data_IF_625624390490
#
_entry.id   IF_625624390490
#
_cell.length_a   1.000
_cell.length_b   1.000
_cell.length_c   1.000
_cell.angle_alpha   90.00
_cell.angle_beta   90.00
_cell.angle_gamma   90.00
#
_symmetry.space_group_name_H-M   'P 1'
#
loop_
_entity.id
_entity.type
_entity.pdbx_description
1 polymer ?
#
# COMPACT_ATOMS: atom_id res chain seq x y z
N UNK A 1 -2.68 62.67 47.70
CA UNK A 1 -2.94 61.62 46.54
C UNK A 1 -1.89 60.70 46.16
N UNK A 2 -0.29 60.97 46.55
CA UNK A 2 0.58 60.01 46.35
C UNK A 2 0.50 58.13 46.93
N UNK A 3 -0.13 58.59 48.22
CA UNK A 3 -0.72 56.64 48.67
C UNK A 3 -1.30 56.29 47.80
N UNK A 4 -2.30 56.47 47.40
CA UNK A 4 -3.19 56.09 46.70
C UNK A 4 -2.91 55.46 45.44
N UNK A 5 -1.69 56.03 44.76
CA UNK A 5 -1.22 55.59 43.40
C UNK A 5 -0.37 54.33 43.98
N UNK A 6 0.52 54.05 44.51
CA UNK A 6 1.07 53.49 44.98
C UNK A 6 0.12 51.82 45.20
N UNK A 7 -0.92 52.03 45.82
CA UNK A 7 -1.90 50.96 45.97
C UNK A 7 -2.96 50.80 44.95
N UNK A 8 -2.83 51.31 43.73
CA UNK A 8 -3.33 51.17 42.09
C UNK A 8 -2.24 50.66 41.49
N UNK A 9 -0.96 50.54 41.69
CA UNK A 9 0.01 50.22 41.00
C UNK A 9 0.17 48.42 41.46
N UNK A 10 -0.07 48.22 42.96
CA UNK A 10 -0.25 46.54 43.55
C UNK A 10 -1.16 46.02 42.93
N UNK A 11 -2.11 46.56 42.44
CA UNK A 11 -3.85 45.70 42.01
C UNK A 11 -3.37 45.31 40.29
N UNK A 12 -2.22 45.91 39.74
CA UNK A 12 -1.63 45.18 38.13
C UNK A 12 -1.06 44.02 37.91
N UNK A 13 -0.77 43.73 39.60
CA UNK A 13 0.34 42.16 39.57
C UNK A 13 -1.07 41.28 39.70
N UNK A 14 -1.83 41.10 38.93
CA UNK A 14 -2.55 39.66 39.19
C UNK A 14 -1.42 38.72 39.66
N UNK A 15 -2.01 37.89 40.58
CA UNK A 15 -1.40 36.79 40.47
C UNK A 15 -1.21 36.14 39.08
N UNK A 16 0.63 35.85 39.17
CA UNK A 16 0.61 35.16 37.92
C UNK A 16 0.45 33.77 38.28
N UNK A 17 -0.60 32.99 38.23
CA UNK A 17 -0.47 31.64 38.27
C UNK A 17 0.88 30.93 38.56
N UNK A 18 1.57 30.72 39.26
CA UNK A 18 2.53 29.97 39.47
C UNK A 18 2.85 28.94 38.48
N UNK A 19 3.28 29.14 37.22
CA UNK A 19 3.54 27.81 36.10
C UNK A 19 4.21 26.39 37.11
N UNK A 20 3.04 25.56 36.96
CA UNK A 20 3.44 24.50 37.16
C UNK A 20 4.22 23.66 36.13
N UNK A 21 5.81 23.52 36.30
CA UNK A 21 6.97 23.43 35.66
C UNK A 21 7.27 22.10 36.87
N UNK A 22 7.83 20.68 35.96
CA UNK A 22 8.06 19.57 36.80
C UNK A 22 9.51 19.93 37.12
N UNK A 23 10.03 19.74 38.44
CA UNK A 23 11.57 19.74 38.47
C UNK A 23 12.48 19.05 37.05
N UNK A 24 12.99 19.41 36.70
CA UNK A 24 13.97 19.00 35.37
C UNK A 24 13.26 19.04 34.28
N UNK A 25 12.59 19.81 34.20
CA UNK A 25 11.78 20.05 32.76
C UNK A 25 11.85 21.66 32.81
N UNK A 26 11.77 22.64 31.26
CA UNK A 26 11.79 24.15 30.81
C UNK A 26 10.35 24.05 30.96
N UNK A 27 9.74 25.17 30.65
CA UNK A 27 8.64 25.59 30.40
C UNK A 27 8.37 26.85 29.69
N UNK A 28 8.30 26.73 28.39
CA UNK A 28 8.10 27.71 27.78
C UNK A 28 6.54 28.34 27.06
N UNK A 29 6.48 29.54 27.87
CA UNK A 29 4.94 29.95 27.50
C UNK A 29 4.77 31.19 26.39
N UNK A 30 4.07 30.41 25.19
CA UNK A 30 4.37 30.83 23.54
C UNK A 30 3.08 31.24 23.68
N UNK A 31 2.35 32.30 24.45
CA UNK A 31 0.96 32.93 24.36
C UNK A 31 0.30 32.80 22.81
N UNK A 32 -0.54 31.77 22.39
CA UNK A 32 -1.48 31.29 23.66
C UNK A 32 -0.99 29.51 23.99
N UNK A 33 0.20 28.85 23.54
CA UNK A 33 0.56 27.47 23.98
C UNK A 33 1.91 27.95 25.10
N UNK A 34 1.32 27.11 25.94
CA UNK A 34 2.24 26.24 26.79
C UNK A 34 3.15 24.94 26.16
N UNK A 35 4.14 24.69 25.84
CA UNK A 35 5.46 24.34 25.90
C UNK A 35 6.22 23.60 27.16
N UNK A 36 6.07 22.42 27.55
CA UNK A 36 7.18 21.92 28.30
C UNK A 36 7.95 20.41 28.07
N UNK A 37 9.27 21.24 28.36
CA UNK A 37 10.45 19.92 27.54
C UNK A 37 11.02 19.86 28.72
N UNK A 38 11.13 18.43 28.53
CA UNK A 38 11.81 17.33 29.66
C UNK A 38 12.82 16.42 28.78
N UNK A 39 13.55 17.22 28.11
CA UNK A 39 14.35 15.97 27.14
C UNK A 39 16.06 15.98 27.97
N UNK A 40 16.39 14.46 27.98
CA UNK A 40 17.74 14.27 28.65
C UNK A 40 17.60 14.36 30.25
N UNK A 41 16.41 14.02 30.65
CA UNK A 41 16.12 14.92 32.15
C UNK A 41 16.35 13.44 33.11
N UNK A 42 16.67 12.46 32.54
CA UNK A 42 16.57 10.98 33.59
C UNK A 42 15.17 10.58 33.81
N UNK A 43 14.32 11.18 33.43
CA UNK A 43 12.74 10.55 34.32
C UNK A 43 12.60 9.20 33.47
N UNK A 44 11.99 8.77 34.75
CA UNK A 44 12.10 7.24 35.29
C UNK A 44 10.14 6.55 34.78
N UNK A 45 9.73 8.08 34.97
CA UNK A 45 7.86 8.03 34.82
C UNK A 45 7.75 9.49 33.94
N UNK A 46 6.50 9.73 33.83
CA UNK A 46 5.85 10.72 33.37
C UNK A 46 5.77 11.82 34.57
N UNK A 47 6.04 12.89 34.59
CA UNK A 47 6.36 14.07 35.37
C UNK A 47 4.54 14.21 36.16
N UNK A 48 3.79 13.55 37.38
CA UNK A 48 2.86 13.84 37.94
C UNK A 48 2.17 15.29 37.92
N UNK A 49 2.70 16.53 37.66
CA UNK A 49 2.63 18.06 37.78
C UNK A 49 2.91 18.43 36.62
N UNK A 50 2.02 17.77 35.57
CA UNK A 50 1.77 18.90 34.54
C UNK A 50 0.86 19.64 34.40
N UNK A 51 0.59 21.50 33.75
CA UNK A 51 0.25 21.81 33.14
C UNK A 51 -0.96 21.30 32.27
N UNK A 52 -2.31 21.10 32.91
CA UNK A 52 -2.82 20.55 31.35
C UNK A 52 -3.83 21.37 30.23
N UNK A 53 -2.74 22.89 30.08
CA UNK A 53 -2.75 23.41 29.32
C UNK A 53 -2.13 23.48 28.16
N UNK A 54 -1.36 22.31 28.77
CA UNK A 54 0.14 22.10 27.86
C UNK A 54 -0.31 22.14 26.09
N UNK A 55 0.16 22.17 25.26
CA UNK A 55 0.48 22.18 23.73
C UNK A 55 1.10 21.66 23.33
N UNK A 56 2.22 21.25 23.86
CA UNK A 56 3.39 20.79 23.14
C UNK A 56 4.14 20.24 24.56
N UNK A 57 4.57 18.84 24.65
CA UNK A 57 5.03 17.56 25.49
C UNK A 57 5.78 17.03 25.23
N UNK A 58 7.27 17.34 25.18
CA UNK A 58 8.53 16.79 25.09
C UNK A 58 9.34 16.08 26.27
N UNK A 59 9.39 14.55 26.01
CA UNK A 59 9.77 13.31 27.48
C UNK A 59 10.69 12.54 26.38
N UNK A 60 11.36 13.26 24.93
CA UNK A 60 12.37 12.62 24.63
C UNK A 60 14.10 12.04 25.83
N UNK A 61 14.38 11.89 25.57
CA UNK A 61 15.74 10.85 25.89
C UNK A 61 15.63 10.65 27.26
N UNK A 62 14.60 9.84 27.32
CA UNK A 62 14.33 9.68 28.81
C UNK A 62 14.26 8.13 29.31
N UNK A 63 13.87 7.61 30.20
CA UNK A 63 14.18 6.16 30.58
C UNK A 63 12.31 5.53 31.27
N UNK A 64 11.55 5.97 30.49
CA UNK A 64 10.24 6.00 30.97
C UNK A 64 9.85 4.60 30.89
N UNK A 65 9.62 3.75 31.60
CA UNK A 65 9.23 2.22 31.17
C UNK A 65 7.46 2.23 31.21
N UNK A 66 7.09 2.69 31.24
CA UNK A 66 5.28 2.31 31.14
C UNK A 66 4.29 3.99 31.20
N UNK A 67 3.54 3.82 30.17
CA UNK A 67 2.47 4.82 30.50
C UNK A 67 1.09 4.47 30.18
N UNK A 68 0.94 5.58 31.62
CA UNK A 68 -0.03 5.30 32.21
C UNK A 68 -1.64 6.16 32.09
N UNK A 69 -2.83 5.57 32.40
CA UNK A 69 -3.92 6.43 32.00
C UNK A 69 -3.91 8.01 32.90
N UNK A 70 -3.32 8.17 34.18
CA UNK A 70 -3.44 9.15 34.38
C UNK A 70 -2.57 10.50 34.52
N UNK A 71 -0.95 10.05 33.57
CA UNK A 71 -0.05 10.30 33.20
C UNK A 71 -0.54 11.67 32.48
N UNK A 72 -1.65 11.58 30.94
CA UNK A 72 -2.16 12.44 29.80
C UNK A 72 -3.88 12.95 30.46
N UNK A 73 -4.08 12.49 31.56
CA UNK A 73 -5.62 12.22 31.85
C UNK A 73 -5.74 14.16 31.97
N UNK A 74 -6.90 14.16 30.70
CA UNK A 74 -7.92 15.49 30.76
C UNK A 74 -6.63 16.63 30.06
N UNK A 75 -5.56 15.96 29.15
CA UNK A 75 -4.96 16.96 28.53
C UNK A 75 -5.58 17.51 26.73
N UNK A 76 -6.48 17.85 27.12
CA UNK A 76 -7.44 18.08 25.92
C UNK A 76 -6.90 18.95 24.89
N UNK A 77 -5.97 19.87 25.39
CA UNK A 77 -5.16 20.90 24.88
C UNK A 77 -3.90 20.19 23.83
N UNK A 78 -3.43 18.98 23.93
CA UNK A 78 -2.13 18.75 23.75
C UNK A 78 -2.20 18.47 22.71
N UNK A 79 -1.22 18.89 21.84
CA UNK A 79 -1.18 19.04 20.19
C UNK A 79 0.05 17.84 19.87
N UNK A 80 0.85 18.04 20.33
CA UNK A 80 2.24 17.46 19.91
C UNK A 80 2.82 16.67 21.50
N UNK A 81 2.88 15.65 21.00
CA UNK A 81 3.31 14.54 22.55
C UNK A 81 4.69 13.56 22.01
N UNK A 82 5.78 13.42 22.52
CA UNK A 82 7.03 13.18 21.93
C UNK A 82 7.76 12.77 23.43
N UNK A 83 7.53 10.95 22.77
CA UNK A 83 7.82 9.91 24.37
C UNK A 83 9.29 9.42 23.36
N UNK A 84 9.66 10.11 22.04
CA UNK A 84 11.03 9.28 21.77
C UNK A 84 12.07 8.66 22.69
N UNK A 85 12.80 7.83 21.94
CA UNK A 85 13.89 7.09 22.87
C UNK A 85 13.52 6.71 24.24
N UNK A 86 12.52 6.26 24.72
CA UNK A 86 12.51 6.36 25.69
C UNK A 86 12.62 4.23 26.24
N UNK A 87 12.10 4.04 27.00
CA UNK A 87 12.12 2.47 27.88
C UNK A 87 11.03 1.70 27.73
N UNK A 88 10.10 2.34 26.91
CA UNK A 88 8.21 1.96 27.34
C UNK A 88 8.05 0.87 26.57
N UNK A 89 7.82 -0.30 27.65
CA UNK A 89 7.17 -1.51 27.45
C UNK A 89 5.82 -1.58 27.47
N UNK A 90 4.80 -0.75 27.96
CA UNK A 90 3.70 -0.97 28.16
C UNK A 90 2.82 0.20 28.57
N UNK A 91 1.96 0.39 27.28
CA UNK A 91 1.16 1.17 27.03
C UNK A 91 -0.16 0.51 27.76
N UNK A 92 -0.86 1.22 28.72
CA UNK A 92 -1.78 0.82 29.69
C UNK A 92 -3.08 1.53 28.47
N UNK A 93 -3.97 0.50 28.80
CA UNK A 93 -5.72 0.60 27.94
C UNK A 93 -5.82 2.55 27.99
N UNK A 94 -6.54 2.84 27.06
CA UNK A 94 -6.91 4.30 27.47
C UNK A 94 -5.89 5.35 27.96
N UNK A 95 -5.17 4.96 27.88
CA UNK A 95 -3.87 5.83 28.06
C UNK A 95 -3.66 7.55 27.47
N UNK A 96 -4.35 7.54 26.46
CA UNK A 96 -4.51 8.68 25.37
C UNK A 96 -6.20 9.03 25.32
N UNK A 97 -6.73 8.64 25.72
CA UNK A 97 -8.27 8.91 26.10
C UNK A 97 -8.44 10.28 25.97
N UNK A 98 -8.33 11.18 26.67
CA UNK A 98 -8.89 12.50 26.92
C UNK A 98 -8.08 13.37 25.93
N UNK A 99 -6.73 12.77 24.84
CA UNK A 99 -5.80 13.77 24.06
C UNK A 99 -6.63 13.72 22.95
N UNK A 100 -7.88 14.89 22.81
CA UNK A 100 -8.65 14.79 21.74
C UNK A 100 -8.18 15.92 20.78
N UNK A 101 -7.05 16.69 21.09
CA UNK A 101 -6.51 17.47 20.42
C UNK A 101 -5.20 17.21 19.86
N UNK A 102 -4.81 16.08 19.99
CA UNK A 102 -3.76 15.64 19.73
C UNK A 102 -3.38 15.58 18.08
N UNK A 103 -2.36 15.98 17.29
CA UNK A 103 -2.10 15.88 16.20
C UNK A 103 -1.13 14.66 15.93
N UNK A 104 -0.04 15.22 16.62
CA UNK A 104 1.36 14.02 16.34
C UNK A 104 1.64 13.11 17.84
N UNK A 105 1.73 11.98 17.54
CA UNK A 105 2.47 10.83 18.35
C UNK A 105 3.68 10.39 18.11
N UNK A 106 4.81 10.87 18.82
CA UNK A 106 5.77 9.87 18.73
C UNK A 106 6.23 9.04 20.18
N UNK A 107 6.07 7.49 19.31
CA UNK A 107 6.58 6.55 20.36
C UNK A 107 7.67 6.02 19.99
N UNK A 108 8.83 6.52 18.82
CA UNK A 108 10.09 5.87 18.40
C UNK A 108 10.74 5.54 19.35
N UNK A 109 11.50 4.35 19.20
CA UNK A 109 13.03 4.34 20.05
C UNK A 109 12.71 3.96 20.79
N UNK A 110 11.85 2.85 21.33
CA UNK A 110 10.98 2.14 22.15
C UNK A 110 11.14 0.87 22.43
N UNK A 111 10.26 0.07 23.25
CA UNK A 111 10.41 -1.36 23.59
C UNK A 111 8.98 -2.07 23.59
N UNK A 112 8.14 -1.33 23.06
CA UNK A 112 7.06 -1.62 22.44
C UNK A 112 6.56 -3.02 22.05
N UNK A 113 5.97 -3.95 22.70
CA UNK A 113 5.88 -5.51 21.73
C UNK A 113 4.97 -5.46 21.24
N UNK A 114 3.58 -4.96 21.22
CA UNK A 114 2.55 -5.05 20.16
C UNK A 114 1.51 -3.80 20.83
N UNK A 115 1.14 -3.31 19.30
CA UNK A 115 -0.31 -2.48 19.53
C UNK A 115 -1.91 -3.21 19.65
N UNK A 116 -2.69 -2.71 21.20
CA UNK A 116 -4.00 -3.57 21.34
C UNK A 116 -4.50 -1.82 20.60
N UNK A 117 -6.15 -2.67 20.53
CA UNK A 117 -6.98 -2.19 20.23
C UNK A 117 -7.48 -1.24 20.88
N UNK A 118 -7.48 -0.72 22.23
CA UNK A 118 -7.85 -0.06 23.82
C UNK A 118 -6.71 1.16 23.94
N UNK A 119 -5.00 0.83 23.42
CA UNK A 119 -3.78 1.41 23.65
C UNK A 119 -4.10 3.17 22.58
N UNK A 120 -4.07 2.67 21.82
CA UNK A 120 -4.32 4.48 20.76
C UNK A 120 -6.23 4.65 20.89
N UNK A 121 -7.19 4.41 21.54
CA UNK A 121 -7.98 5.02 22.23
C UNK A 121 -8.34 6.40 22.25
N UNK A 122 -9.19 7.26 21.65
CA UNK A 122 -9.75 9.12 22.12
C UNK A 122 -8.40 9.51 21.46
N UNK A 123 -8.05 9.12 20.24
CA UNK A 123 -7.33 10.15 19.14
C UNK A 123 -7.69 10.52 18.44
N UNK A 124 -9.51 11.26 17.65
CA UNK A 124 -10.22 11.63 16.65
C UNK A 124 -8.96 12.69 15.72
N UNK A 125 -8.33 13.33 15.95
CA UNK A 125 -7.41 14.20 15.33
C UNK A 125 -6.02 13.63 15.35
N UNK A 126 -5.66 12.55 15.52
CA UNK A 126 -4.24 11.96 15.26
C UNK A 126 -3.36 12.08 13.58
N UNK A 127 -3.03 13.01 13.22
CA UNK A 127 -2.31 13.00 11.57
C UNK A 127 -0.64 12.11 11.60
N UNK A 128 -0.15 12.25 12.40
CA UNK A 128 1.13 11.29 12.70
C UNK A 128 1.05 10.66 13.82
N UNK A 129 1.77 9.49 13.30
CA UNK A 129 2.04 8.20 14.04
C UNK A 129 3.20 7.19 14.06
N UNK A 130 4.23 7.89 15.04
CA UNK A 130 5.62 7.96 14.72
C UNK A 130 5.51 6.40 15.30
N UNK A 131 6.12 4.99 15.33
CA UNK A 131 5.96 3.85 15.71
C UNK A 131 7.39 3.32 15.15
N UNK A 132 8.25 3.82 14.99
CA UNK A 132 9.70 3.29 14.56
C UNK A 132 10.68 2.63 14.98
N UNK A 133 11.69 1.79 14.56
CA UNK A 133 12.44 1.80 15.91
C UNK A 133 11.62 0.91 17.41
N UNK A 134 10.94 0.01 17.02
CA UNK A 134 10.10 -0.61 18.27
C UNK A 134 10.38 -2.01 18.23
N UNK A 135 9.74 -2.81 18.81
CA UNK A 135 9.81 -4.38 18.74
C UNK A 135 8.41 -4.83 18.40
N UNK A 136 7.48 -4.10 17.86
CA UNK A 136 6.15 -4.76 17.36
C UNK A 136 6.42 -5.83 16.72
N UNK A 137 5.45 -6.86 17.02
CA UNK A 137 5.31 -7.95 16.56
C UNK A 137 3.61 -8.08 15.97
N UNK A 138 2.75 -7.68 16.51
CA UNK A 138 2.13 -7.59 15.99
C UNK A 138 0.64 -6.04 16.62
N UNK A 139 -0.09 -5.54 15.56
CA UNK A 139 -1.33 -4.46 15.93
C UNK A 139 -2.36 -5.23 15.64
N UNK A 140 -2.92 -4.73 16.61
CA UNK A 140 -4.44 -5.17 16.88
C UNK A 140 -5.35 -4.95 15.53
N UNK A 141 -6.48 -5.67 15.22
CA UNK A 141 -7.50 -5.05 14.54
C UNK A 141 -8.23 -3.76 15.44
N UNK A 142 -8.45 -2.95 14.52
CA UNK A 142 -9.20 -1.48 14.91
C UNK A 142 -8.29 -0.52 15.64
N UNK A 143 -7.09 -0.78 15.76
CA UNK A 143 -6.02 -0.21 16.45
C UNK A 143 -6.27 1.43 16.37
N UNK A 144 -6.34 1.29 15.09
CA UNK A 144 -6.32 2.35 14.07
C UNK A 144 -7.77 3.40 14.21
N UNK A 145 -9.15 2.50 14.37
CA UNK A 145 -10.11 2.82 14.14
C UNK A 145 -10.06 4.47 14.30
N UNK A 146 -10.08 4.99 15.59
CA UNK A 146 -10.30 6.32 15.70
C UNK A 146 -9.58 7.43 15.09
N UNK A 147 -8.78 7.19 14.59
CA UNK A 147 -8.06 8.20 13.53
C UNK A 147 -7.94 7.73 12.10
N UNK A 148 -8.59 6.82 11.47
CA UNK A 148 -8.58 6.55 10.44
C UNK A 148 -8.29 7.19 9.22
N UNK A 149 -9.74 8.80 9.19
CA UNK A 149 -10.01 9.43 8.48
C UNK A 149 -9.18 10.63 8.72
N UNK A 150 -8.32 10.78 9.66
CA UNK A 150 -7.57 11.78 9.93
C UNK A 150 -5.69 11.64 9.72
N UNK A 151 -5.49 10.48 9.78
CA UNK A 151 -4.16 9.98 9.84
C UNK A 151 -3.10 10.12 7.98
N UNK A 152 -2.51 11.11 8.40
CA UNK A 152 -1.97 11.38 7.36
C UNK A 152 -0.05 10.88 6.92
N UNK A 153 0.32 10.80 8.12
CA UNK A 153 2.03 9.68 8.75
C UNK A 153 1.71 8.83 9.76
N UNK A 154 1.64 7.81 8.96
CA UNK A 154 2.29 6.01 9.48
C UNK A 154 3.53 5.83 9.61
N UNK A 155 4.64 5.71 10.88
CA UNK A 155 5.73 5.04 10.15
C UNK A 155 5.66 3.68 11.62
N UNK A 156 5.80 2.60 10.51
CA UNK A 156 5.89 0.91 11.65
C UNK A 156 7.12 0.63 10.86
N UNK A 157 8.34 1.61 10.92
CA UNK A 157 9.66 0.98 10.62
C UNK A 157 10.45 0.45 11.58
N UNK A 158 11.66 -0.31 11.28
CA UNK A 158 12.29 -1.04 11.91
C UNK A 158 11.31 -1.51 13.25
N UNK A 159 10.41 -2.76 12.70
CA UNK A 159 9.92 -3.46 13.68
C UNK A 159 9.64 -5.10 13.65
N UNK A 160 9.17 -5.87 14.00
CA UNK A 160 9.13 -7.49 13.78
C UNK A 160 7.81 -7.29 13.36
N UNK A 161 7.43 -6.73 12.44
CA UNK A 161 5.52 -7.13 12.01
C UNK A 161 5.45 -8.13 10.84
N UNK A 162 4.94 -9.58 11.30
CA UNK A 162 5.00 -10.50 10.21
C UNK A 162 3.68 -10.15 9.43
N UNK A 163 2.65 -9.73 10.08
CA UNK A 163 1.39 -9.00 9.77
C UNK A 163 0.80 -8.47 9.83
N UNK A 164 0.17 -7.82 9.22
CA UNK A 164 -0.67 -6.44 9.44
C UNK A 164 -2.15 -6.29 9.13
N UNK A 165 -2.86 -5.63 10.17
CA UNK A 165 -4.20 -5.56 10.02
C UNK A 165 -4.39 -4.59 8.90
N UNK A 166 -4.46 -5.43 7.81
CA UNK A 166 -4.65 -4.83 6.30
C UNK A 166 -6.02 -4.39 6.14
N UNK A 167 -7.20 -4.60 6.56
CA UNK A 167 -8.57 -4.02 6.58
C UNK A 167 -8.48 -2.73 7.23
N UNK A 168 -7.72 -2.72 8.27
CA UNK A 168 -7.71 -1.36 9.15
C UNK A 168 -7.04 -0.22 8.15
N UNK A 169 -5.46 -0.73 7.51
CA UNK A 169 -4.54 -0.29 6.69
C UNK A 169 -5.55 0.60 5.54
N UNK A 170 -6.24 -0.16 4.96
CA UNK A 170 -7.09 0.03 3.82
C UNK A 170 -8.17 1.26 3.88
N UNK A 171 -8.35 1.47 4.87
CA UNK A 171 -9.43 2.39 5.71
C UNK A 171 -8.54 4.29 6.16
N UNK A 172 -7.43 3.86 5.90
CA UNK A 172 -6.50 5.22 6.01
C UNK A 172 -6.25 6.23 4.89
N UNK A 173 -7.74 6.60 4.77
CA UNK A 173 -8.06 7.14 3.33
C UNK A 173 -7.42 8.78 3.18
N UNK A 174 -6.56 9.31 4.06
CA UNK A 174 -5.82 10.61 4.01
C UNK A 174 -4.24 10.37 4.47
N UNK A 175 -3.94 8.94 4.32
CA UNK A 175 -2.81 8.85 4.67
C UNK A 175 -1.61 9.26 3.53
N UNK A 176 -0.48 9.77 3.63
CA UNK A 176 0.66 10.20 2.50
C UNK A 176 1.71 9.75 2.67
N UNK A 177 2.30 9.39 3.56
CA UNK A 177 3.22 8.55 3.86
C UNK A 177 2.66 7.19 4.35
N UNK A 178 3.30 6.27 4.13
CA UNK A 178 3.15 4.74 4.85
C UNK A 178 4.63 4.27 4.95
N UNK A 179 5.60 3.62 6.18
CA UNK A 179 6.77 3.14 6.03
C UNK A 179 6.62 2.16 7.20
N UNK A 180 7.11 1.21 6.09
CA UNK A 180 6.75 -0.02 6.34
C UNK A 180 8.54 -0.82 6.81
N UNK A 181 9.03 -0.28 6.22
CA UNK A 181 10.67 -0.61 5.66
C UNK A 181 11.20 -1.38 7.18
N UNK A 182 11.60 -2.29 6.82
CA UNK A 182 12.86 -3.24 7.96
C UNK A 182 11.61 -4.10 8.81
N UNK A 183 10.99 -4.68 8.90
CA UNK A 183 9.73 -5.48 9.10
C UNK A 183 10.13 -6.78 8.48
N UNK A 184 8.83 -7.84 9.07
CA UNK A 184 9.49 -9.26 8.56
C UNK A 184 7.73 -9.63 7.70
N UNK A 185 7.40 -8.51 6.98
CA UNK A 185 6.12 -8.64 6.18
C UNK A 185 6.68 -9.57 4.71
N UNK A 186 6.09 -10.68 4.50
CA UNK A 186 5.75 -11.69 3.89
C UNK A 186 4.91 -11.44 2.76
N UNK A 187 3.63 -11.33 2.93
CA UNK A 187 2.95 -11.17 1.43
C UNK A 187 1.72 -9.52 2.07
N UNK A 188 1.56 -8.94 0.92
CA UNK A 188 0.56 -8.27 1.15
C UNK A 188 -0.39 -8.08 -0.01
N UNK A 189 -1.68 -7.76 0.78
CA UNK A 189 -3.05 -8.72 -0.24
C UNK A 189 -3.33 -7.57 -1.44
N UNK A 190 -4.38 -8.02 -2.36
CA UNK A 190 -4.20 -7.15 -3.38
C UNK A 190 -5.38 -6.23 -2.77
N UNK A 191 -5.42 -4.69 -3.35
CA UNK A 191 -5.86 -3.88 -3.71
C UNK A 191 -6.51 -3.27 -2.54
N UNK A 192 -5.43 -3.63 -1.25
CA UNK A 192 -5.16 -2.96 -0.19
C UNK A 192 -5.40 -1.60 0.12
N UNK A 193 -4.47 -0.97 -1.12
CA UNK A 193 -4.10 0.12 -1.35
C UNK A 193 -4.64 1.07 -2.28
N UNK A 194 -5.61 0.15 -2.93
CA UNK A 194 -6.61 0.94 -3.97
C UNK A 194 -7.56 2.31 -3.75
N UNK A 195 -7.74 2.49 -2.34
CA UNK A 195 -8.60 3.31 -1.34
C UNK A 195 -7.25 4.49 -0.72
N UNK A 196 -6.55 4.31 -0.84
CA UNK A 196 -5.62 5.40 -0.10
C UNK A 196 -5.09 6.01 -1.73
N UNK A 197 -5.50 7.18 -2.04
CA UNK A 197 -5.79 7.67 -3.51
C UNK A 197 -4.63 9.32 -3.04
N UNK A 198 -4.51 9.54 -1.70
CA UNK A 198 -3.67 10.63 -1.11
C UNK A 198 -1.96 9.97 -0.92
N UNK A 199 -2.03 8.65 -0.95
CA UNK A 199 -0.62 8.09 -0.48
C UNK A 199 0.33 8.45 -1.89
N UNK A 200 1.89 9.36 -1.24
CA UNK A 200 2.67 9.92 -2.15
C UNK A 200 3.65 8.98 -1.61
N UNK A 201 3.87 8.66 -0.78
CA UNK A 201 5.27 7.36 -0.22
C UNK A 201 4.55 6.40 0.06
N UNK A 202 5.27 4.96 -0.26
CA UNK A 202 5.39 3.74 0.24
C UNK A 202 6.64 3.28 0.24
N UNK A 203 7.21 2.65 1.63
CA UNK A 203 8.05 2.33 2.05
C UNK A 203 8.10 0.77 2.51
N UNK A 204 8.41 -0.10 1.88
CA UNK A 204 8.33 -1.68 2.20
C UNK A 204 10.28 -2.44 2.10
N UNK A 205 10.79 -1.46 2.14
CA UNK A 205 12.50 -1.87 1.94
C UNK A 205 12.51 -2.69 3.35
N UNK A 206 13.87 -3.71 2.60
CA UNK A 206 14.03 -4.97 4.20
C UNK A 206 12.75 -5.60 4.47
N UNK A 207 12.03 -6.32 3.74
CA UNK A 207 11.10 -7.41 4.44
C UNK A 207 10.83 -8.47 3.49
N UNK A 208 10.57 -9.58 3.99
CA UNK A 208 10.36 -10.98 3.51
C UNK A 208 9.03 -11.15 2.19
N UNK A 209 8.87 -10.37 1.64
CA UNK A 209 8.38 -10.08 0.09
C UNK A 209 8.64 -11.13 -1.06
N UNK A 210 8.18 -11.91 -1.46
CA UNK A 210 8.42 -12.54 -1.98
C UNK A 210 7.66 -11.49 -3.81
N UNK A 211 6.57 -11.25 -3.54
CA UNK A 211 5.95 -10.67 -4.29
C UNK A 211 4.99 -9.47 -3.95
N UNK A 212 4.94 -8.66 -5.18
CA UNK A 212 3.77 -7.25 -5.02
C UNK A 212 2.83 -7.53 -5.54
N UNK A 213 1.76 -7.62 -5.05
CA UNK A 213 0.14 -7.73 -5.83
C UNK A 213 0.29 -6.34 -6.93
N UNK A 214 -0.39 -6.20 -8.13
CA UNK A 214 -0.61 -5.12 -9.11
C UNK A 214 -2.03 -4.43 -8.15
N UNK A 215 -1.32 -3.34 -8.11
CA UNK A 215 -2.49 -2.12 -7.60
C UNK A 215 -2.84 -1.15 -8.57
N UNK A 216 -4.27 -0.49 -8.30
CA UNK A 216 -4.30 0.93 -9.21
C UNK A 216 -3.33 1.89 -8.78
N UNK A 217 -2.77 1.98 -7.56
CA UNK A 217 -1.98 3.23 -7.47
C UNK A 217 -0.69 3.17 -7.68
N UNK A 218 -0.37 1.58 -8.87
CA UNK A 218 1.45 1.85 -8.89
C UNK A 218 0.72 1.84 -10.80
N UNK A 219 -0.25 2.18 -11.22
CA UNK A 219 -0.22 2.18 -12.23
C UNK A 219 0.00 3.40 -13.13
N UNK A 220 0.91 3.85 -13.82
CA UNK A 220 1.33 5.15 -14.83
C UNK A 220 -0.13 5.26 -14.95
N UNK A 221 -0.81 6.82 -14.77
CA UNK A 221 -1.45 7.68 -15.10
C UNK A 221 -1.47 7.97 -16.79
N UNK A 222 -2.16 7.74 -17.45
CA UNK A 222 -1.90 7.99 -18.93
C UNK A 222 -1.52 9.11 -19.35
N UNK A 223 -0.54 9.28 -20.01
CA UNK A 223 0.77 10.18 -20.59
C UNK A 223 -0.97 11.69 -21.56
N UNK A 224 -1.49 11.04 -21.50
CA UNK A 224 -2.62 12.11 -22.56
C UNK A 224 -3.52 13.04 -21.35
N UNK A 225 -3.52 12.14 -19.89
CA UNK A 225 -4.18 13.04 -19.32
C UNK A 225 -3.35 14.48 -18.77
N UNK A 226 -2.17 14.60 -19.16
CA UNK A 226 -1.41 15.73 -18.90
C UNK A 226 -1.97 16.92 -18.94
N UNK A 227 -2.90 17.24 -18.38
CA UNK A 227 -3.05 19.16 -18.07
C UNK A 227 -1.98 19.85 -17.64
N UNK A 228 -1.53 21.01 -18.25
CA UNK A 228 -0.53 21.56 -17.80
C UNK A 228 -0.56 22.12 -16.19
N UNK A 229 -0.20 21.66 -15.45
CA UNK A 229 -0.51 22.59 -14.06
C UNK A 229 -0.73 21.38 -12.74
N UNK A 230 -1.03 20.21 -13.14
CA UNK A 230 -1.25 19.46 -11.90
C UNK A 230 -0.40 18.71 -11.52
N UNK A 231 -0.32 18.66 -10.36
CA UNK A 231 0.62 17.95 -9.53
C UNK A 231 1.31 17.06 -9.54
N UNK A 232 2.06 16.02 -9.98
CA UNK A 232 2.71 14.92 -10.24
C UNK A 232 2.47 14.33 -8.86
N UNK A 233 1.00 13.28 -8.73
CA UNK A 233 1.39 12.63 -7.48
C UNK A 233 2.50 10.85 -8.21
N UNK A 234 3.29 11.46 -8.47
CA UNK A 234 4.30 9.90 -8.33
C UNK A 234 4.36 9.66 -7.19
N UNK A 235 3.71 8.30 -6.85
CA UNK A 235 3.95 7.78 -5.99
C UNK A 235 5.19 7.29 -5.57
N UNK A 236 5.83 7.18 -4.81
CA UNK A 236 7.55 6.91 -4.48
C UNK A 236 7.29 6.04 -3.84
N UNK A 237 7.51 4.45 -4.49
CA UNK A 237 7.25 3.37 -4.23
C UNK A 237 8.92 2.57 -3.64
N UNK A 238 9.27 2.12 -3.12
CA UNK A 238 10.65 1.71 -2.48
C UNK A 238 10.42 -0.40 -1.91
N UNK A 239 10.83 -0.98 -2.25
CA UNK A 239 11.04 -2.24 -2.25
C UNK A 239 12.44 -3.23 -1.54
N UNK A 240 13.23 -2.39 -2.13
CA UNK A 240 14.55 -2.95 -2.32
C UNK A 240 14.93 -3.80 -0.97
N UNK A 241 15.60 -4.68 -0.90
CA UNK A 241 16.14 -5.93 0.16
C UNK A 241 15.06 -6.39 0.57
N UNK A 242 14.11 -6.78 -0.86
CA UNK A 242 13.12 -7.88 -0.38
C UNK A 242 13.14 -9.14 -0.74
N UNK A 243 13.50 -10.71 -0.77
CA UNK A 243 13.39 -11.62 -1.63
C UNK A 243 12.63 -11.67 -2.32
N UNK A 244 12.77 -11.27 -3.13
CA UNK A 244 11.52 -11.52 -4.60
C UNK A 244 11.67 -12.52 -5.28
N UNK A 245 10.50 -13.31 -5.69
CA UNK A 245 10.51 -14.28 -6.73
C UNK A 245 10.19 -13.93 -7.87
N UNK A 246 11.05 -13.45 -8.70
CA UNK A 246 10.71 -13.00 -10.25
C UNK A 246 10.27 -13.98 -11.00
N UNK A 247 8.93 -13.97 -11.05
CA UNK A 247 8.10 -14.64 -11.90
C UNK A 247 7.62 -13.64 -12.87
N UNK A 248 6.34 -14.02 -13.78
CA UNK A 248 5.43 -13.36 -14.42
C UNK A 248 4.21 -12.66 -13.45
N UNK A 249 4.36 -12.65 -12.53
CA UNK A 249 3.54 -11.95 -11.41
C UNK A 249 3.97 -10.73 -11.42
N UNK A 250 5.76 -10.08 -11.68
CA UNK A 250 6.45 -9.09 -11.46
C UNK A 250 6.68 -8.50 -12.52
N UNK A 251 6.43 -8.96 -13.67
CA UNK A 251 6.30 -8.14 -15.25
C UNK A 251 5.67 -6.71 -15.25
N UNK A 252 4.56 -6.35 -14.79
CA UNK A 252 3.98 -5.38 -14.76
C UNK A 252 4.94 -4.16 -13.48
N UNK A 253 5.69 -4.68 -12.75
CA UNK A 253 6.65 -4.16 -12.10
C UNK A 253 7.94 -3.43 -13.18
N UNK A 254 8.14 -3.93 -13.99
CA UNK A 254 9.20 -3.49 -15.02
C UNK A 254 9.14 -2.41 -15.85
N UNK A 255 7.59 -2.52 -15.86
CA UNK A 255 7.11 -1.45 -17.17
C UNK A 255 6.78 0.13 -16.44
N UNK A 256 7.19 -0.27 -14.98
CA UNK A 256 7.18 0.88 -14.32
C UNK A 256 8.94 1.75 -14.16
N UNK A 257 8.72 2.91 -14.89
CA UNK A 257 10.19 3.50 -14.80
C UNK A 257 10.26 4.12 -13.57
N UNK A 258 11.78 3.90 -13.04
CA UNK A 258 12.03 3.65 -11.58
C UNK A 258 13.31 4.05 -11.43
N UNK A 259 13.78 4.82 -10.12
CA UNK A 259 15.46 4.91 -9.96
C UNK A 259 15.31 3.16 -9.68
N UNK A 260 16.98 3.24 -9.98
CA UNK A 260 17.31 1.82 -9.50
C UNK A 260 17.57 1.50 -8.01
N UNK A 261 16.53 0.75 -7.34
CA UNK A 261 16.81 0.93 -5.95
C UNK A 261 18.03 -0.63 -5.08
N UNK A 262 18.98 -0.86 -6.13
CA UNK A 262 19.35 -1.99 -6.05
C UNK A 262 18.62 -3.17 -6.02
N UNK A 263 17.47 -3.33 -6.35
CA UNK A 263 16.56 -4.46 -5.85
C UNK A 263 17.11 -6.17 -6.65
N UNK A 264 17.04 -6.80 -6.13
CA UNK A 264 17.59 -7.99 -6.25
C UNK A 264 16.18 -9.51 -6.38
N UNK A 265 16.49 -10.39 -7.38
CA UNK A 265 15.91 -11.55 -7.33
C UNK A 265 16.44 -12.47 -6.84
N UNK A 266 15.46 -12.99 -5.42
CA UNK A 266 15.76 -14.15 -4.87
C UNK A 266 15.61 -15.13 -5.51
N UNK A 267 14.59 -15.53 -5.97
CA UNK A 267 14.55 -16.76 -6.87
C UNK A 267 13.65 -16.47 -8.01
N UNK A 268 13.55 -17.55 -8.67
CA UNK A 268 13.68 -18.81 -8.87
C UNK A 268 15.46 -18.77 -9.54
N UNK A 269 16.41 -20.15 -8.95
CA UNK A 269 17.64 -20.17 -8.79
C UNK A 269 18.24 -19.64 -10.20
N UNK A 270 17.96 -19.67 -11.44
CA UNK A 270 18.47 -18.96 -12.31
C UNK A 270 19.00 -17.47 -12.49
N UNK A 271 18.13 -16.80 -11.44
CA UNK A 271 18.10 -14.87 -11.70
C UNK A 271 18.52 -14.59 -10.75
N UNK A 272 18.89 -15.45 -9.51
CA UNK A 272 19.27 -15.06 -7.98
C UNK A 272 20.29 -13.71 -8.44
N UNK A 273 20.34 -13.08 -7.27
CA UNK A 273 20.98 -11.69 -7.68
C UNK A 273 20.95 -10.81 -8.54
N UNK A 274 20.15 -11.22 -9.78
CA UNK A 274 19.82 -10.06 -10.94
C UNK A 274 18.88 -9.15 -10.62
N UNK A 275 18.65 -7.63 -11.07
CA UNK A 275 17.63 -6.94 -11.29
C UNK A 275 16.52 -7.46 -11.62
N UNK A 276 15.20 -7.37 -11.18
CA UNK A 276 13.87 -7.88 -11.54
C UNK A 276 13.56 -7.36 -12.58
N UNK A 277 13.37 -8.25 -13.58
CA UNK A 277 13.10 -8.04 -15.05
C UNK A 277 14.31 -8.37 -15.66
N UNK A 278 15.36 -9.27 -15.68
CA UNK A 278 16.51 -9.65 -16.08
C UNK A 278 15.91 -11.13 -16.92
N UNK A 279 15.78 -11.33 -18.08
CA UNK A 279 15.07 -12.66 -19.00
C UNK A 279 14.47 -13.27 -18.16
N UNK A 280 13.37 -13.55 -17.13
CA UNK A 280 12.85 -14.71 -17.32
C UNK A 280 11.61 -14.99 -18.34
N UNK A 281 11.98 -15.87 -19.38
CA UNK A 281 10.76 -16.21 -20.48
C UNK A 281 9.47 -16.63 -19.69
N UNK A 282 8.55 -15.55 -19.80
CA UNK A 282 6.74 -16.12 -19.22
C UNK A 282 7.03 -17.33 -19.87
N UNK A 283 7.31 -18.28 -19.77
CA UNK A 283 7.10 -19.92 -20.89
C UNK A 283 5.60 -20.27 -20.37
N UNK A 284 4.73 -20.46 -21.40
CA UNK A 284 3.57 -20.87 -21.57
C UNK A 284 3.15 -22.05 -20.29
N UNK A 285 3.78 -22.73 -19.89
CA UNK A 285 3.82 -23.28 -18.96
C UNK A 285 3.39 -22.61 -17.02
N UNK A 286 3.72 -21.34 -17.28
CA UNK A 286 3.47 -21.02 -15.95
C UNK A 286 2.03 -20.71 -16.31
N UNK A 287 1.52 -19.78 -16.70
CA UNK A 287 -0.07 -19.92 -18.08
C UNK A 287 -0.92 -20.24 -17.69
N UNK A 288 -0.52 -21.71 -17.77
CA UNK A 288 -1.32 -22.38 -17.49
C UNK A 288 -1.86 -23.42 -16.25
N UNK A 289 -0.68 -23.26 -15.22
CA UNK A 289 -1.28 -23.79 -13.96
C UNK A 289 -2.68 -23.00 -13.32
N UNK A 290 -2.98 -21.72 -13.84
CA UNK A 290 -4.12 -21.04 -13.47
C UNK A 290 -5.24 -21.12 -14.53
N UNK A 291 -5.34 -22.27 -15.18
CA UNK A 291 -5.61 -22.13 -16.77
C UNK A 291 -6.01 -23.90 -16.94
N UNK A 292 -5.33 -24.53 -16.56
CA UNK A 292 -5.47 -26.27 -16.47
C UNK A 292 -6.01 -26.96 -15.89
N UNK A 293 -7.42 -26.48 -15.55
CA UNK A 293 -7.95 -27.42 -14.66
C UNK A 293 -10.15 -27.69 -15.61
N UNK A 294 -9.45 -27.12 -16.99
CA UNK A 294 -11.08 -27.23 -17.87
C UNK A 294 -10.36 -27.95 -19.36
N UNK A 295 -9.46 -28.92 -19.26
CA UNK A 295 -9.80 -29.83 -20.33
C UNK A 295 -8.68 -31.41 -19.93
N UNK A 296 -9.69 -32.22 -20.71
CA UNK A 296 -9.52 -33.89 -20.23
C UNK A 296 -10.12 -34.00 -18.62
N UNK A 297 -11.29 -33.98 -18.70
CA UNK A 297 -12.08 -35.40 -18.07
C UNK A 297 -12.77 -36.42 -19.43
N UNK A 298 -12.29 -36.90 -20.22
CA UNK A 298 -12.70 -38.23 -20.88
C UNK A 298 -12.88 -39.19 -19.49
N UNK A 299 -14.21 -39.61 -19.54
CA UNK A 299 -14.70 -40.16 -18.37
C UNK A 299 -14.14 -41.44 -18.45
N UNK A 300 -13.39 -41.96 -17.59
CA UNK A 300 -12.33 -43.34 -17.29
C UNK A 300 -13.07 -43.99 -15.57
N UNK A 301 -13.89 -45.13 -16.05
CA UNK A 301 -14.93 -45.45 -14.66
C UNK A 301 -13.71 -46.52 -13.70
N UNK A 302 -13.58 -45.54 -13.02
CA UNK A 302 -12.91 -46.25 -11.58
C UNK A 302 -12.65 -44.95 -10.31
N UNK A 303 -12.81 -44.03 -10.26
CA UNK A 303 -12.53 -43.57 -9.18
C UNK A 303 -13.86 -43.43 -8.06
N UNK A 304 -13.61 -43.82 -7.05
CA UNK A 304 -14.48 -43.73 -6.02
C UNK A 304 -14.30 -42.21 -5.22
N UNK A 305 -15.73 -42.00 -4.86
CA UNK A 305 -15.69 -40.22 -4.37
C UNK A 305 -15.25 -40.47 -2.59
N UNK A 306 -14.15 -40.13 -2.56
CA UNK A 306 -13.09 -40.40 -1.48
C UNK A 306 -12.22 -39.67 -0.99
N UNK A 307 -11.95 -38.97 -2.52
CA UNK A 307 -10.45 -38.10 -2.28
C UNK A 307 -10.22 -36.77 -2.50
N UNK A 308 -11.55 -36.05 -2.91
CA UNK A 308 -11.73 -34.25 -3.57
C UNK A 308 -12.38 -33.73 -2.16
N UNK A 309 -11.84 -33.57 -0.99
CA UNK A 309 -12.74 -32.73 0.38
C UNK A 309 -11.45 -31.92 1.01
N UNK A 310 -11.04 -30.68 0.40
CA UNK A 310 -9.84 -30.10 1.21
C UNK A 310 -10.37 -28.85 1.26
N UNK A 311 -11.66 -28.01 2.09
CA UNK A 311 -12.34 -27.44 2.12
C UNK A 311 -12.63 -27.07 3.69
N UNK A 312 -11.99 -25.67 4.34
CA UNK A 312 -11.98 -25.41 5.53
C UNK A 312 -13.51 -24.37 5.48
N UNK A 313 -14.54 -24.60 6.46
CA UNK A 313 -15.24 -23.87 6.64
C UNK A 313 -15.78 -22.44 6.93
N UNK A 314 -16.98 -21.25 6.86
CA UNK A 314 -17.15 -20.23 7.45
C UNK A 314 -17.55 -20.58 8.95
N UNK A 315 -17.55 -19.37 9.93
CA UNK A 315 -18.21 -19.47 10.76
C UNK A 315 -19.68 -20.05 11.06
N UNK A 316 -20.56 -19.69 10.03
CA UNK A 316 -21.79 -19.77 10.29
C UNK A 316 -22.56 -21.49 9.15
N UNK A 317 -21.42 -22.23 8.71
CA UNK A 317 -21.94 -23.09 8.69
C UNK A 317 -23.24 -23.12 7.28
N UNK A 318 -23.10 -22.13 6.07
CA UNK A 318 -23.77 -22.39 4.80
C UNK A 318 -22.75 -22.53 4.05
N UNK A 319 -23.68 -23.49 2.77
CA UNK A 319 -22.19 -23.75 1.30
C UNK A 319 -23.46 -22.51 0.54
N UNK A 320 -22.70 -21.81 -0.09
CA UNK A 320 -23.03 -21.22 -1.62
C UNK A 320 -22.21 -21.92 -2.69
N UNK A 321 -23.57 -22.39 -3.21
CA UNK A 321 -23.15 -22.80 -4.66
C UNK A 321 -22.65 -21.85 -5.66
N UNK A 322 -21.98 -21.71 -6.04
CA UNK A 322 -21.54 -20.97 -7.29
C UNK A 322 -21.74 -21.86 -8.89
N UNK A 323 -23.33 -21.21 -9.74
CA UNK A 323 -23.12 -22.01 -10.88
C UNK A 323 -22.23 -21.08 -11.66
N UNK A 324 -21.51 -21.77 -12.13
CA UNK A 324 -20.22 -20.51 -13.60
C UNK A 324 -21.40 -20.29 -14.27
N UNK A 325 -21.18 -19.10 -15.43
CA UNK A 325 -22.46 -18.29 -16.54
C UNK A 325 -22.14 -19.68 -17.38
N UNK A 326 -23.39 -20.47 -18.79
CA UNK A 326 -22.84 -20.76 -19.87
C UNK A 326 -21.63 -20.29 -20.88
N UNK A 327 -20.66 -21.40 -21.32
CA UNK A 327 -20.07 -21.17 -22.17
C UNK A 327 -20.84 -20.66 -23.52
N UNK A 328 -20.19 -20.19 -24.35
CA UNK A 328 -20.86 -19.63 -25.82
C UNK A 328 -20.89 -21.29 -26.66
N UNK A 329 -21.85 -21.85 -26.49
CA UNK A 329 -22.03 -22.90 -27.47
C UNK A 329 -21.58 -22.58 -28.81
N UNK A 330 -20.86 -23.59 -29.61
CA UNK A 330 -20.90 -23.91 -31.49
C UNK A 330 -22.14 -24.36 -31.81
N UNK A 331 -22.61 -23.30 -32.28
CA UNK A 331 -23.66 -23.16 -33.02
C UNK A 331 -23.17 -24.52 -34.46
N UNK A 332 -24.34 -25.25 -34.61
CA UNK A 332 -23.68 -26.34 -36.06
C UNK A 332 -24.39 -25.77 -37.00
N UNK A 333 -23.47 -25.21 -37.99
CA UNK A 333 -24.03 -25.54 -39.23
C UNK A 333 -24.70 -26.21 -40.16
N UNK A 334 -26.10 -27.04 -40.09
CA UNK A 334 -26.94 -27.13 -40.78
C UNK A 334 -26.85 -27.12 -42.34
N UNK A 335 -26.88 -27.85 -43.09
CA UNK A 335 -27.12 -27.58 -44.58
C UNK A 335 -28.51 -28.10 -44.91
N UNK A 336 -29.43 -27.05 -45.94
CA UNK A 336 -30.59 -27.41 -46.56
C UNK A 336 -30.86 -28.15 -47.70
N UNK A 337 -31.28 -28.92 -47.86
CA UNK A 337 -31.58 -29.58 -49.15
C UNK A 337 -33.40 -29.37 -49.79
N UNK A 338 -33.22 -29.32 -50.96
CA UNK A 338 -34.01 -27.95 -51.77
C UNK A 338 -35.28 -28.29 -52.49
N UNK A 339 -36.26 -27.11 -52.38
CA UNK A 339 -37.41 -27.81 -53.23
C UNK A 339 -37.77 -26.28 -53.96
N UNK A 340 -37.33 -26.01 -55.26
CA UNK A 340 -38.16 -25.06 -56.53
C UNK A 340 -39.48 -24.76 -56.54
N UNK A 341 -39.95 -22.97 -57.09
CA UNK A 341 -39.06 -22.58 -58.02
C UNK A 341 -39.44 -21.04 -58.07
N UNK A 342 -39.18 -19.95 -58.22
CA UNK A 342 -39.10 -19.59 -59.61
C UNK A 342 -38.24 -18.20 -59.94
N UNK A 343 -37.97 -18.13 -61.23
CA UNK A 343 -37.50 -16.99 -61.79
C UNK A 343 -36.26 -16.63 -62.11
N UNK A 344 -35.35 -16.92 -62.76
CA UNK A 344 -34.34 -16.09 -64.21
C UNK A 344 -33.36 -15.53 -63.90
N UNK A 345 -32.35 -16.18 -64.82
CA UNK A 345 -30.95 -16.45 -64.81
C UNK A 345 -30.42 -14.98 -65.86
N UNK A 346 -29.48 -15.26 -65.90
CA UNK A 346 -28.67 -16.18 -66.46
C UNK A 346 -26.82 -15.59 -66.26
N UNK A 347 -25.92 -16.19 -65.84
CA UNK A 347 -24.54 -16.53 -66.96
C UNK A 347 -23.94 -17.48 -66.03
N UNK A 348 -23.68 -18.40 -66.92
CA UNK A 348 -22.19 -19.98 -66.81
C UNK A 348 -21.08 -19.75 -67.83
N UNK A 349 -19.62 -20.58 -67.53
CA UNK A 349 -20.02 -21.35 -67.72
C UNK A 349 -18.66 -22.83 -67.34
N UNK A 350 -19.10 -24.16 -66.50
CA UNK A 350 -18.39 -25.10 -66.70
C UNK A 350 -16.78 -25.07 -65.55
N UNK A 351 -17.64 -26.14 -64.91
CA UNK A 351 -16.23 -27.14 -64.02
C UNK A 351 -17.29 -28.90 -63.96
N UNK A 352 -16.48 -29.19 -64.95
CA UNK A 352 -16.89 -31.01 -65.55
C UNK A 352 -16.13 -31.87 -64.21
N UNK A 353 -16.81 -32.98 -64.10
CA UNK A 353 -16.62 -34.08 -63.40
C UNK A 353 -15.54 -34.77 -63.12
N UNK A 354 -15.02 -35.23 -61.90
CA UNK A 354 -14.66 -36.73 -62.10
C UNK A 354 -14.11 -36.91 -60.29
N UNK A 355 -14.80 -38.38 -60.37
CA UNK A 355 -15.02 -38.86 -58.86
C UNK A 355 -13.85 -39.31 -57.66
N UNK A 356 -14.11 -39.54 -57.07
CA UNK A 356 -12.77 -39.94 -56.07
C UNK A 356 -11.86 -40.72 -55.93
N UNK A 357 -10.67 -41.00 -55.32
CA UNK A 357 -9.70 -41.89 -54.65
C UNK A 357 -9.21 -41.42 -53.91
N UNK A 358 -8.83 -42.07 -52.73
CA UNK A 358 -7.76 -42.15 -51.48
C UNK A 358 -6.93 -41.02 -51.28
N UNK A 359 -6.75 -41.45 -49.54
CA UNK A 359 -5.55 -40.96 -48.89
C UNK A 359 -4.51 -40.04 -49.17
N UNK A 360 -4.22 -38.61 -48.64
CA UNK A 360 -3.50 -38.30 -48.33
C UNK A 360 -3.42 -36.74 -47.32
N UNK A 361 -2.73 -37.01 -46.83
CA UNK A 361 -2.74 -35.67 -45.62
C UNK A 361 -2.44 -34.09 -46.68
N UNK A 362 -3.39 -33.29 -46.15
CA UNK A 362 -3.58 -32.33 -46.46
C UNK A 362 -3.31 -31.21 -45.76
N UNK A 363 -2.19 -30.62 -45.50
CA UNK A 363 -1.47 -29.25 -44.92
C UNK A 363 -2.98 -27.93 -44.96
N UNK A 364 -3.65 -26.83 -44.58
CA UNK A 364 -4.74 -26.14 -44.31
C UNK A 364 -4.29 -24.96 -43.49
N UNK A 365 -3.73 -24.23 -45.31
CA UNK A 365 -2.42 -22.91 -44.99
C UNK A 365 -3.98 -21.77 -44.42
N UNK A 366 -3.97 -20.92 -43.78
CA UNK A 366 -3.96 -20.12 -43.75
C UNK A 366 -3.87 -19.07 -44.46
N UNK A 367 -4.74 -18.04 -45.25
CA UNK A 367 -4.45 -16.61 -45.65
C UNK A 367 -4.98 -15.96 -44.18
N UNK A 368 -4.09 -14.71 -43.65
CA UNK A 368 -3.26 -13.65 -44.58
C UNK A 368 -1.91 -13.14 -43.81
N UNK A 369 -1.18 -13.06 -44.09
CA UNK A 369 -0.39 -11.69 -43.48
C UNK A 369 0.12 -11.08 -44.63
N UNK A 370 0.33 -10.06 -44.78
CA UNK A 370 1.58 -9.31 -45.82
C UNK A 370 1.21 -7.83 -45.38
N UNK A 371 2.30 -7.16 -46.03
CA UNK A 371 2.83 -6.16 -44.43
C UNK A 371 3.19 -4.88 -45.02
N UNK A 372 3.38 -3.68 -43.63
CA UNK A 372 3.30 -2.71 -43.64
C UNK A 372 5.18 -2.54 -43.61
N UNK A 373 5.32 -2.48 -44.93
CA UNK A 373 6.65 -1.49 -45.14
C UNK A 373 7.09 -1.17 -46.40
N UNK A 374 7.13 0.18 -46.77
CA UNK A 374 7.38 1.18 -47.53
C UNK A 374 6.03 1.60 -48.64
N UNK A 375 5.66 3.14 -47.96
CA UNK A 375 5.57 4.38 -48.65
C UNK A 375 6.61 5.64 -48.00
N UNK A 376 7.42 5.57 -49.36
CA UNK A 376 8.26 6.97 -49.78
C UNK A 376 7.43 7.77 -50.77
N UNK A 377 7.81 8.65 -50.66
CA UNK A 377 7.39 10.07 -51.48
C UNK A 377 6.26 10.67 -51.50
N UNK A 378 6.23 11.98 -50.85
CA UNK A 378 6.47 13.20 -50.66
C UNK A 378 6.04 13.57 -49.68
N UNK A 379 7.11 14.37 -48.97
CA UNK A 379 7.50 15.73 -49.32
C UNK A 379 9.09 15.99 -49.05
N UNK A 380 9.54 17.05 -50.05
CA UNK A 380 10.79 17.78 -49.78
C UNK A 380 10.23 18.47 -48.94
N UNK A 381 11.87 19.37 -48.49
CA UNK A 381 11.63 20.61 -47.41
C UNK A 381 11.96 20.34 -46.12
N UNK A 382 12.61 20.58 -45.26
CA UNK A 382 13.71 21.06 -45.17
C UNK A 382 15.14 20.61 -44.32
N UNK A 383 16.05 20.04 -44.52
CA UNK A 383 17.41 19.72 -43.81
C UNK A 383 17.90 21.21 -43.49
N UNK A 384 18.38 21.77 -42.50
CA UNK A 384 19.67 22.31 -42.27
C UNK A 384 20.23 22.75 -40.73
N UNK A 385 21.49 21.80 -40.46
CA UNK A 385 22.30 22.71 -39.51
C UNK A 385 22.35 21.66 -37.94
N UNK A 386 23.05 21.04 -37.47
CA UNK A 386 23.49 20.14 -36.61
C UNK A 386 25.05 21.38 -37.01
N UNK A 387 25.42 21.66 -35.81
CA UNK A 387 27.00 21.62 -35.20
C UNK A 387 26.81 22.75 -34.07
N UNK A 388 27.83 21.88 -33.09
CA UNK A 388 28.84 22.13 -32.27
C UNK A 388 28.60 22.77 -31.04
N UNK A 389 28.90 22.12 -30.07
CA UNK A 389 30.12 21.67 -28.96
C UNK A 389 30.29 23.21 -29.04
N UNK A 390 30.14 23.74 -27.41
CA UNK A 390 30.88 23.84 -26.33
C UNK A 390 30.57 24.20 -25.26
N UNK A 391 31.08 24.39 -24.17
CA UNK A 391 31.05 24.60 -22.64
C UNK A 391 32.23 25.67 -22.56
N UNK A 392 32.72 26.60 -21.69
CA UNK A 392 32.25 26.34 -20.51
C UNK A 392 30.75 27.90 -20.72
#
# INVERSE_FOLDING_TARGET
MERLLLYALALCLGPSRAQLCPPRCTCQNLSPSLAVLCARAGLLFVPGLLDRRTAELRLTDNFIAAVRRRDFANMTRLVHLTLSRNAIRQLVPFAFADLRGLRALHLDGNRLPAIGAQQLRGLPNLRHLILGNNQLQAVAPGAFDDFAGTLEDLDLSYNNLARLPWETIRRLSNVNSLSLDHNLIAHVPQGVFADLHKLARLDMTSNLLKKIPPDPLFLPLPVYAKSKGSPLSSLVLSFGGNPLHCNCELLWLRRLAREDDLETCASPPELLGNPPGSSAPCGREEMGQRMDRCEDLSISPSWSMAELSGALPDPHGHWIQWEPPPCPSRVPISRPSPSSPDHLGPWEPDCARSSPTRSGACEGVCPDRRPLSQLIQSSRFQETQAKMIKKP
#
